data_IF_623628491960
#
_entry.id   IF_623628491960
#
_cell.length_a   1.000
_cell.length_b   1.000
_cell.length_c   1.000
_cell.angle_alpha   90.00
_cell.angle_beta   90.00
_cell.angle_gamma   90.00
#
_symmetry.space_group_name_H-M   'P 1'
#
loop_
_entity.id
_entity.type
_entity.pdbx_description
1 polymer ?
#
# COMPACT_ATOMS: atom_id res chain seq x y z
N UNK A 1 4.84 -14.40 17.33
CA UNK A 1 3.63 -14.70 16.53
C UNK A 1 3.73 -15.89 15.63
N UNK A 2 2.51 -16.33 14.97
CA UNK A 2 2.34 -17.57 14.42
C UNK A 2 3.11 -17.73 12.71
N UNK A 3 2.82 -18.39 11.92
CA UNK A 3 3.23 -18.77 10.50
C UNK A 3 1.59 -18.26 9.94
N UNK A 4 1.39 -17.49 9.23
CA UNK A 4 0.12 -16.85 8.21
C UNK A 4 0.39 -17.82 6.83
N UNK A 5 -0.70 -18.74 6.58
CA UNK A 5 -0.84 -19.04 5.39
C UNK A 5 -1.69 -18.33 4.43
N UNK A 6 -1.00 -18.05 3.14
CA UNK A 6 -1.59 -17.46 2.22
C UNK A 6 -2.42 -18.40 1.11
N UNK A 7 -4.00 -18.45 0.48
CA UNK A 7 -4.52 -19.27 -0.15
C UNK A 7 -4.08 -19.64 -1.24
N UNK A 8 -3.85 -21.07 -1.47
CA UNK A 8 -3.32 -21.96 -2.75
C UNK A 8 -3.30 -21.36 -3.84
N UNK A 9 -5.06 -20.42 -3.91
CA UNK A 9 -5.48 -19.93 -5.24
C UNK A 9 -4.61 -18.45 -5.26
N UNK A 10 -3.65 -18.05 -4.77
CA UNK A 10 -2.63 -16.51 -4.59
C UNK A 10 -2.34 -16.81 -5.82
N UNK A 11 -2.64 -15.87 -6.73
CA UNK A 11 -1.67 -15.83 -8.16
C UNK A 11 -1.19 -14.36 -7.98
N UNK A 12 -1.43 -12.86 -7.20
CA UNK A 12 -1.19 -11.76 -7.41
C UNK A 12 -1.18 -11.81 -5.70
N UNK A 13 -0.12 -10.88 -5.38
CA UNK A 13 0.41 -10.32 -4.33
C UNK A 13 0.44 -8.79 -4.45
N UNK A 14 -0.82 -7.84 -3.73
CA UNK A 14 -0.57 -6.65 -3.87
C UNK A 14 -0.14 -6.40 -2.46
N UNK A 15 0.71 -5.21 -2.27
CA UNK A 15 1.66 -4.36 -1.07
C UNK A 15 1.18 -3.17 -1.03
N UNK A 16 1.18 -2.71 0.24
CA UNK A 16 0.90 -1.31 0.60
C UNK A 16 2.34 -1.03 0.67
N UNK A 17 2.36 0.72 0.64
CA UNK A 17 4.49 0.98 1.04
C UNK A 17 4.47 1.68 2.37
N UNK A 18 3.80 2.93 2.49
CA UNK A 18 3.75 3.41 3.87
C UNK A 18 3.52 2.42 5.22
N UNK A 19 3.95 2.30 6.19
CA UNK A 19 3.40 0.84 6.88
C UNK A 19 3.52 0.04 7.07
N UNK A 20 3.67 -0.82 5.76
CA UNK A 20 3.95 -2.03 5.11
C UNK A 20 4.95 -2.94 4.70
N UNK A 21 5.97 -2.48 3.61
CA UNK A 21 6.60 -2.38 3.20
C UNK A 21 8.12 -1.43 3.51
N UNK A 22 7.09 -0.16 3.64
CA UNK A 22 8.51 0.38 4.36
C UNK A 22 8.12 1.19 5.78
N UNK A 23 8.86 1.53 6.28
CA UNK A 23 8.54 1.80 8.09
C UNK A 23 7.89 3.02 8.21
N UNK A 24 7.16 3.18 8.30
CA UNK A 24 5.81 4.37 8.21
C UNK A 24 7.13 5.98 9.23
N UNK A 25 7.78 5.19 10.23
CA UNK A 25 8.69 6.62 10.66
C UNK A 25 9.86 6.80 9.88
N UNK A 26 10.59 5.77 9.08
CA UNK A 26 11.28 6.03 7.89
C UNK A 26 11.16 7.47 6.74
N UNK A 27 9.35 7.11 6.47
CA UNK A 27 8.41 8.33 5.36
C UNK A 27 8.51 9.41 6.53
N UNK A 28 7.92 9.45 7.71
CA UNK A 28 7.82 10.68 8.03
C UNK A 28 9.05 11.38 8.89
N UNK A 29 10.09 10.53 9.21
CA UNK A 29 11.45 10.92 9.91
C UNK A 29 12.51 11.21 9.25
N UNK A 30 12.27 10.71 8.22
CA UNK A 30 13.46 10.85 7.03
C UNK A 30 13.27 11.03 6.11
N UNK A 31 12.12 10.55 5.25
CA UNK A 31 12.38 10.89 3.78
C UNK A 31 11.89 12.25 3.62
N UNK A 32 10.59 12.50 4.58
CA UNK A 32 9.91 13.96 4.63
C UNK A 32 10.84 14.75 5.00
N UNK A 33 11.65 14.83 5.94
CA UNK A 33 12.36 15.96 6.16
C UNK A 33 13.46 16.45 5.33
N UNK A 34 14.21 14.81 4.92
CA UNK A 34 15.55 15.20 4.05
C UNK A 34 14.55 15.62 2.50
N UNK A 35 13.39 15.65 2.28
CA UNK A 35 12.88 16.04 1.16
C UNK A 35 12.86 17.90 1.15
N UNK A 36 12.42 18.14 2.28
CA UNK A 36 12.12 19.15 2.67
C UNK A 36 13.29 19.90 2.96
N UNK A 37 14.67 19.68 3.38
CA UNK A 37 15.94 20.38 3.11
C UNK A 37 16.43 20.31 2.28
N UNK A 38 16.36 19.58 0.87
CA UNK A 38 17.15 19.33 -0.15
C UNK A 38 15.97 19.88 -1.39
N UNK A 39 15.21 20.06 -1.60
CA UNK A 39 14.01 20.29 -2.77
C UNK A 39 14.33 21.41 -3.18
N UNK A 40 14.63 22.28 -2.43
CA UNK A 40 14.91 23.80 -3.22
C UNK A 40 16.21 23.91 -3.80
N UNK A 41 17.23 23.11 -3.23
CA UNK A 41 18.53 22.92 -4.29
C UNK A 41 18.63 22.12 -5.09
N UNK A 42 17.34 21.10 -4.92
CA UNK A 42 17.62 20.15 -6.46
C UNK A 42 16.93 21.13 -7.85
N UNK A 43 15.27 21.52 -6.89
CA UNK A 43 15.22 22.32 -8.12
C UNK A 43 15.83 23.63 -8.50
N UNK A 44 16.35 24.37 -7.84
CA UNK A 44 17.27 25.14 -8.54
C UNK A 44 18.68 24.88 -9.88
N UNK A 45 18.94 23.22 -8.74
CA UNK A 45 19.83 22.54 -9.76
C UNK A 45 19.44 22.42 -11.24
N UNK A 46 18.16 21.54 -10.98
CA UNK A 46 17.66 20.76 -12.31
C UNK A 46 16.85 21.41 -12.94
N UNK A 47 16.38 22.83 -12.53
CA UNK A 47 15.15 23.77 -13.12
C UNK A 47 15.74 23.58 -14.82
N UNK A 48 16.28 23.50 -15.56
CA UNK A 48 16.32 23.27 -16.83
C UNK A 48 16.36 22.08 -17.52
N UNK A 49 16.54 20.55 -16.84
CA UNK A 49 16.26 19.48 -17.44
C UNK A 49 14.68 19.76 -17.56
N UNK A 50 14.61 18.83 -18.85
CA UNK A 50 12.90 19.38 -19.55
C UNK A 50 12.12 17.84 -18.60
N UNK A 51 12.68 16.97 -17.97
CA UNK A 51 12.37 15.78 -16.96
C UNK A 51 11.96 16.66 -15.55
N UNK A 52 12.53 17.29 -15.14
CA UNK A 52 11.85 18.09 -14.08
C UNK A 52 11.59 18.98 -14.30
N UNK A 53 11.08 19.67 -15.36
CA UNK A 53 9.75 20.64 -15.61
C UNK A 53 8.72 19.85 -15.83
N UNK A 54 8.75 18.51 -16.10
CA UNK A 54 7.54 18.00 -16.70
C UNK A 54 6.65 17.19 -15.07
N UNK A 55 8.11 17.00 -14.47
CA UNK A 55 7.35 16.30 -13.12
C UNK A 55 6.52 17.39 -12.31
N UNK A 56 7.12 18.31 -11.91
CA UNK A 56 6.64 19.45 -11.47
C UNK A 56 5.00 19.82 -11.68
N UNK A 57 4.75 19.77 -12.98
CA UNK A 57 4.11 19.77 -13.76
C UNK A 57 2.71 18.67 -13.81
N UNK A 58 3.17 17.40 -13.55
CA UNK A 58 2.37 16.00 -12.74
C UNK A 58 2.31 16.09 -11.71
N UNK A 59 3.02 16.82 -10.74
CA UNK A 59 2.94 16.86 -9.52
C UNK A 59 1.46 18.15 -9.40
N UNK A 60 1.66 19.39 -9.97
CA UNK A 60 0.61 20.29 -9.72
C UNK A 60 -0.39 20.13 -10.38
N UNK A 61 -0.47 19.17 -11.59
CA UNK A 61 -1.74 18.90 -12.22
C UNK A 61 -2.48 18.06 -11.11
N UNK A 62 -1.91 16.61 -10.11
CA UNK A 62 -2.26 15.81 -9.59
C UNK A 62 -3.33 16.95 -8.16
N UNK A 63 -2.21 18.03 -7.73
CA UNK A 63 -3.02 18.91 -6.61
C UNK A 63 -4.00 19.16 -7.01
N UNK A 64 -4.39 20.04 -8.07
CA UNK A 64 -5.38 20.15 -8.69
C UNK A 64 -6.76 19.33 -9.00
N UNK A 65 -6.16 18.14 -9.72
CA UNK A 65 -7.38 17.41 -9.50
C UNK A 65 -7.87 16.38 -8.30
N UNK A 66 -7.41 17.18 -7.27
CA UNK A 66 -7.66 16.32 -6.01
C UNK A 66 -7.93 15.11 -5.91
N UNK A 67 -6.64 14.25 -6.79
CA UNK A 67 -6.66 12.79 -6.94
C UNK A 67 -5.52 12.46 -7.06
N UNK A 68 -5.26 11.96 -6.02
CA UNK A 68 -3.77 10.77 -6.70
C UNK A 68 -3.86 9.72 -7.76
N UNK A 69 -4.96 8.69 -7.32
CA UNK A 69 -5.04 8.07 -8.43
C UNK A 69 -6.56 8.49 -9.14
N UNK A 70 -7.26 8.85 -10.36
CA UNK A 70 -8.08 8.97 -10.62
C UNK A 70 -8.74 7.63 -11.38
N UNK A 71 -7.98 6.49 -11.71
CA UNK A 71 -8.28 5.25 -12.55
C UNK A 71 -8.49 3.96 -11.63
N UNK A 72 -7.68 3.99 -10.08
CA UNK A 72 -8.23 3.24 -9.14
C UNK A 72 -8.86 3.59 -8.51
N UNK A 73 -9.56 4.71 -7.89
CA UNK A 73 -10.04 4.84 -6.91
C UNK A 73 -9.18 5.11 -5.68
N UNK A 74 -9.96 5.69 -4.44
CA UNK A 74 -9.66 5.92 -3.14
C UNK A 74 -9.35 4.07 -2.35
N UNK A 75 -7.75 4.20 -2.10
CA UNK A 75 -8.17 2.92 -1.45
C UNK A 75 -8.96 2.38 -0.09
N UNK A 76 -10.02 2.73 0.39
CA UNK A 76 -11.02 3.04 1.13
C UNK A 76 -12.02 2.21 0.43
N UNK A 77 -12.71 2.52 -0.59
CA UNK A 77 -13.74 1.85 -0.99
C UNK A 77 -13.39 0.30 -2.23
N UNK A 78 -14.15 -0.59 -1.81
CA UNK A 78 -14.20 -1.85 -2.58
C UNK A 78 -13.84 -2.20 -3.92
N UNK A 79 -15.02 -1.00 -4.77
CA UNK A 79 -14.31 -1.01 -6.61
C UNK A 79 -13.19 -0.73 -6.60
N UNK A 80 -12.12 0.10 -5.38
CA UNK A 80 -10.94 0.35 -6.38
C UNK A 80 -9.91 -1.32 -6.42
N UNK A 81 -10.42 -2.26 -5.55
CA UNK A 81 -10.17 -3.56 -5.79
C UNK A 81 -10.27 -4.84 -6.67
N UNK A 82 -11.46 -4.35 -6.95
CA UNK A 82 -12.36 -4.51 -8.82
C UNK A 82 -11.86 -4.24 -9.51
N UNK A 83 -11.18 -3.46 -9.75
CA UNK A 83 -10.19 -2.30 -10.95
C UNK A 83 -8.99 -2.68 -10.78
N UNK A 84 -8.37 -2.98 -9.34
CA UNK A 84 -7.15 -3.58 -9.66
C UNK A 84 -7.11 -5.07 -9.98
N UNK A 85 -8.01 -5.64 -9.74
CA UNK A 85 -8.30 -7.35 -10.03
C UNK A 85 -8.52 -7.49 -11.68
N UNK A 86 -9.22 -6.25 -12.33
CA UNK A 86 -9.78 -6.53 -13.56
C UNK A 86 -8.30 -5.86 -14.36
N UNK A 87 -7.83 -4.97 -13.91
CA UNK A 87 -5.97 -4.62 -14.73
C UNK A 87 -5.15 -5.62 -14.42
N UNK A 88 -4.91 -6.11 -13.12
CA UNK A 88 -4.29 -7.28 -13.40
C UNK A 88 -4.08 -9.37 -14.07
N UNK A 89 -5.60 -8.87 -14.21
CA UNK A 89 -6.09 -9.90 -14.72
C UNK A 89 -5.77 -11.10 -14.24
N UNK A 90 -6.27 -10.83 -12.70
CA UNK A 90 -7.02 -11.80 -11.48
C UNK A 90 -8.64 -11.83 -11.26
N UNK A 91 -8.08 -12.73 -10.77
CA UNK A 91 -9.94 -12.44 -9.80
C UNK A 91 -9.43 -12.28 -8.43
N UNK A 92 -10.69 -11.42 -8.11
CA UNK A 92 -10.28 -10.85 -6.24
C UNK A 92 -10.09 -12.21 -5.23
N UNK A 93 -10.61 -12.89 -5.28
CA UNK A 93 -9.87 -14.38 -4.66
C UNK A 93 -8.75 -14.61 -4.74
N UNK A 94 -8.10 -14.48 -5.47
CA UNK A 94 -6.51 -14.90 -6.10
C UNK A 94 -5.64 -13.84 -6.05
N UNK A 95 -5.90 -12.79 -5.20
CA UNK A 95 -4.93 -11.66 -4.56
C UNK A 95 -5.09 -11.46 -3.18
N UNK A 96 -3.78 -11.66 -2.41
CA UNK A 96 -3.44 -11.76 -1.08
C UNK A 96 -3.13 -9.74 -0.61
N UNK A 97 -4.37 -8.85 -0.53
CA UNK A 97 -3.27 -8.08 -0.24
C UNK A 97 -2.79 -7.42 1.50
N UNK A 98 -1.27 -6.98 1.25
CA UNK A 98 -1.24 -6.96 2.77
C UNK A 98 -0.93 -5.07 2.99
N UNK A 99 -1.53 -4.77 4.42
CA UNK A 99 -1.34 -3.48 4.66
C UNK A 99 -1.83 -3.31 5.56
N UNK A 100 -1.07 -1.96 6.65
CA UNK A 100 -1.35 -1.92 7.92
C UNK A 100 -2.76 -0.96 8.14
N UNK A 101 -3.00 -0.51 7.18
CA UNK A 101 -4.28 0.19 7.41
C UNK A 101 -5.65 -0.70 6.86
N UNK A 102 -6.38 -1.20 8.58
CA UNK A 102 -7.46 -1.65 8.42
C UNK A 102 -8.65 -1.36 7.40
N UNK A 103 -8.71 -0.09 7.46
CA UNK A 103 -10.15 0.09 6.33
C UNK A 103 -9.81 0.23 5.06
N UNK A 104 -8.64 -0.13 4.68
CA UNK A 104 -7.77 -0.38 3.43
C UNK A 104 -8.16 -2.16 3.69
N UNK A 105 -8.28 -2.59 4.53
CA UNK A 105 -8.26 -3.95 4.57
C UNK A 105 -9.83 -4.40 4.22
N UNK A 106 -10.50 -3.60 5.60
CA UNK A 106 -12.11 -4.17 5.14
C UNK A 106 -12.28 -3.56 3.65
N UNK A 107 -11.85 -2.57 2.94
CA UNK A 107 -12.56 -2.34 1.55
C UNK A 107 -12.28 -3.66 0.92
N UNK A 108 -10.97 -4.38 1.18
CA UNK A 108 -10.35 -5.24 0.12
C UNK A 108 -11.20 -6.75 -0.02
N UNK A 109 -11.71 -6.86 1.41
CA UNK A 109 -12.51 -8.06 1.87
C UNK A 109 -13.70 -8.01 1.56
N UNK A 110 -14.41 -6.84 1.35
CA UNK A 110 -15.87 -6.18 0.54
C UNK A 110 -15.78 -6.89 -0.96
N UNK A 111 -14.56 -6.70 -1.30
CA UNK A 111 -14.66 -7.03 -2.89
C UNK A 111 -13.70 -8.48 -2.80
N UNK A 112 -13.92 -9.08 -2.31
CA UNK A 112 -13.22 -10.63 -2.12
C UNK A 112 -12.13 -10.97 -1.85
N UNK A 113 -11.05 -9.99 -1.87
CA UNK A 113 -9.73 -10.31 -1.87
C UNK A 113 -9.42 -10.38 -0.75
N UNK A 114 -8.77 -11.39 -0.19
CA UNK A 114 -7.63 -11.99 1.03
C UNK A 114 -6.90 -10.99 1.28
N UNK A 115 -7.06 -10.94 2.77
CA UNK A 115 -6.28 -9.64 3.57
C UNK A 115 -5.43 -10.27 4.41
N UNK A 116 -4.20 -9.63 4.75
CA UNK A 116 -3.08 -9.88 5.88
C UNK A 116 -3.02 -8.45 6.49
N UNK A 117 -2.61 -8.42 7.49
CA UNK A 117 -2.82 -6.58 8.49
C UNK A 117 -1.01 -7.12 8.35
N UNK A 118 -0.79 -6.01 8.04
CA UNK A 118 0.69 -5.83 8.61
C UNK A 118 1.05 -4.79 9.79
N UNK A 119 1.79 -5.55 11.02
CA UNK A 119 1.63 -5.05 12.11
C UNK A 119 3.06 -4.65 12.31
N UNK A 120 3.71 -3.25 12.46
CA UNK A 120 4.93 -2.54 12.60
C UNK A 120 5.07 -1.71 13.59
N UNK A 121 6.01 -1.39 14.34
CA UNK A 121 6.25 -0.67 15.07
C UNK A 121 6.09 1.09 14.44
N UNK A 122 5.59 1.62 15.19
CA UNK A 122 4.74 3.36 14.49
C UNK A 122 3.20 3.01 13.51
N UNK A 123 2.94 1.90 13.46
CA UNK A 123 1.54 1.73 13.05
C UNK A 123 0.20 1.85 13.75
N UNK A 124 -0.43 2.34 13.55
CA UNK A 124 -1.76 2.18 14.12
C UNK A 124 -2.26 1.47 14.97
N UNK A 125 -2.44 0.98 16.17
CA UNK A 125 -3.26 0.41 17.26
C UNK A 125 -4.04 0.19 16.45
N UNK A 126 -4.16 -1.45 16.42
CA UNK A 126 -5.18 -2.30 16.43
C UNK A 126 -6.50 -2.51 17.44
N UNK A 127 -7.47 -2.44 17.34
CA UNK A 127 -8.66 -2.83 18.36
C UNK A 127 -8.47 -4.36 18.19
N UNK A 128 -9.03 -4.77 19.91
CA UNK A 128 -9.42 -6.05 19.70
C UNK A 128 -9.90 -6.79 19.18
N UNK A 129 -11.30 -6.34 18.28
CA UNK A 129 -11.83 -7.28 17.31
C UNK A 129 -11.17 -7.02 16.00
N UNK A 130 -10.38 -6.45 15.98
CA UNK A 130 -9.59 -6.04 14.38
C UNK A 130 -8.19 -7.59 15.00
N UNK A 131 -8.04 -7.18 16.17
CA UNK A 131 -6.75 -8.56 16.25
C UNK A 131 -7.39 -9.76 16.10
N UNK A 132 -8.63 -9.98 16.38
CA UNK A 132 -9.23 -11.23 16.38
C UNK A 132 -9.92 -11.82 14.81
N UNK A 133 -10.02 -10.90 14.31
CA UNK A 133 -10.68 -10.50 12.99
C UNK A 133 -9.66 -10.88 12.09
N UNK A 134 -8.72 -10.47 11.86
CA UNK A 134 -7.62 -10.43 10.52
C UNK A 134 -6.28 -11.31 11.30
N UNK A 135 -5.75 -12.13 9.94
CA UNK A 135 -4.23 -12.36 10.22
C UNK A 135 -3.65 -11.43 9.84
N UNK A 136 -2.67 -11.53 11.22
CA UNK A 136 -1.53 -10.58 11.64
C UNK A 136 -0.31 -11.02 11.53
N UNK A 137 1.15 -10.56 10.66
CA UNK A 137 1.86 -10.73 10.90
C UNK A 137 2.68 -9.24 10.85
N UNK A 138 3.69 -9.44 11.56
CA UNK A 138 4.53 -8.57 11.91
C UNK A 138 6.20 -8.77 10.89
N UNK A 139 6.51 -9.65 10.25
CA UNK A 139 7.83 -9.68 9.43
C UNK A 139 6.93 -10.43 7.81
N UNK A 140 7.41 -10.24 7.19
CA UNK A 140 6.91 -11.17 5.98
C UNK A 140 7.61 -12.93 5.94
N UNK A 141 8.46 -12.68 7.00
CA UNK A 141 9.53 -14.13 6.74
C UNK A 141 7.87 -14.97 7.20
N UNK A 142 6.98 -14.47 8.06
CA UNK A 142 5.78 -15.32 8.40
C UNK A 142 4.78 -16.01 7.35
N UNK A 143 4.87 -14.94 6.40
CA UNK A 143 4.20 -15.74 5.36
C UNK A 143 4.66 -17.09 4.49
N UNK A 144 3.79 -17.91 4.49
CA UNK A 144 3.91 -18.91 3.46
C UNK A 144 2.93 -19.35 2.72
N UNK A 145 2.86 -19.94 1.32
CA UNK A 145 1.86 -20.25 0.55
C UNK A 145 1.36 -21.39 0.92
N UNK A 146 0.20 -21.53 0.55
CA UNK A 146 -0.95 -22.91 1.23
C UNK A 146 -0.56 -23.86 -0.24
N UNK A 147 0.55 -24.81 -0.20
CA UNK A 147 0.56 -26.01 -0.86
C UNK A 147 2.08 -26.16 -0.79
N UNK A 148 2.20 -27.25 -1.26
CA UNK A 148 3.89 -27.52 -2.04
C UNK A 148 4.54 -26.75 -2.66
N UNK A 149 5.75 -25.93 -2.35
CA UNK A 149 6.48 -25.32 -3.29
C UNK A 149 6.85 -26.00 -3.85
#
# INVERSE_FOLDING_TARGET
>A
MATVFIPASTSAVLLDIEGTTTPITFVKDVLFPYIREHLEDYLSNHWEEDECKQDVQLLKKQLFDGHFDTTLGAKVEGKSYERIAERIGCRPEEITFLTDVTREAKAAEEAGVNVVVVVRPGNMELTDDERAHYKLITSFNQLKPTGPV
#
